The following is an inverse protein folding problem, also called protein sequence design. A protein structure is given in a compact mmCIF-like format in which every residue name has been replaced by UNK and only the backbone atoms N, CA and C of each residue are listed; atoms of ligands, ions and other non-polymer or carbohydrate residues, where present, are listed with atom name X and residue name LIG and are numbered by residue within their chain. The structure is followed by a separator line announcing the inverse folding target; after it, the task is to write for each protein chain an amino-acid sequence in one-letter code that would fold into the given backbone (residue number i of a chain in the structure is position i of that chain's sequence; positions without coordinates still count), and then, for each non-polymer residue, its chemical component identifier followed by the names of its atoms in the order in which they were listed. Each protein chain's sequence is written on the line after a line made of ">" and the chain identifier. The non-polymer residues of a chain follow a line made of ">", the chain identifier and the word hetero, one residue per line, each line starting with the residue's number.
data_IF_317713230802
#
_entry.id   IF_317713230802
#
_cell.length_a   1.000
_cell.length_b   1.000
_cell.length_c   1.000
_cell.angle_alpha   90.00
_cell.angle_beta   90.00
_cell.angle_gamma   90.00
#
_symmetry.space_group_name_H-M   'P 1'
#
loop_
_entity.id
_entity.type
_entity.pdbx_description
1 polymer ?
#
# COMPACT_ATOMS: atom_id res chain seq x y z
N UNK A 1 -20.71 15.02 2.03
CA UNK A 1 -19.99 15.87 0.92
C UNK A 1 -19.08 15.31 0.28
N UNK A 2 -19.12 15.84 -1.59
CA UNK A 2 -18.76 15.44 -2.66
C UNK A 2 -17.78 16.46 -3.13
N UNK A 3 -16.55 15.82 -3.71
CA UNK A 3 -15.62 16.95 -4.18
C UNK A 3 -15.45 16.30 -5.87
N UNK A 4 -15.78 17.18 -6.40
CA UNK A 4 -15.65 17.13 -8.03
C UNK A 4 -14.43 18.13 -8.40
N UNK A 5 -13.42 17.26 -9.27
CA UNK A 5 -12.03 18.01 -9.64
C UNK A 5 -12.10 18.57 -10.98
N UNK A 6 -11.81 19.56 -11.46
CA UNK A 6 -11.78 19.81 -12.88
C UNK A 6 -10.16 20.42 -13.33
N UNK A 7 -9.10 20.40 -13.87
CA UNK A 7 -7.83 20.37 -14.81
C UNK A 7 -7.98 20.58 -15.97
N UNK A 8 -7.20 21.81 -16.30
CA UNK A 8 -7.09 22.32 -17.68
C UNK A 8 -7.06 23.50 -18.23
N UNK A 9 -6.97 24.11 -19.41
CA UNK A 9 -6.70 25.59 -19.93
C UNK A 9 -8.23 25.95 -19.68
N UNK A 10 -9.46 25.15 -19.66
CA UNK A 10 -10.97 25.60 -20.11
C UNK A 10 -11.51 26.13 -18.46
N UNK A 11 -11.05 25.93 -17.44
CA UNK A 11 -11.14 25.47 -16.38
C UNK A 11 -12.13 26.58 -15.29
N UNK A 12 -11.83 27.55 -16.12
CA UNK A 12 -12.56 29.42 -15.24
C UNK A 12 -13.41 29.61 -16.21
N UNK A 13 -13.39 28.52 -17.36
CA UNK A 13 -14.83 29.40 -17.77
C UNK A 13 -15.56 28.71 -17.86
N UNK A 14 -15.35 26.80 -17.78
CA UNK A 14 -16.26 26.05 -17.00
C UNK A 14 -17.07 26.13 -15.71
N UNK A 15 -16.17 27.11 -15.04
CA UNK A 15 -16.43 27.31 -13.34
C UNK A 15 -17.64 28.48 -13.51
N UNK A 16 -17.28 29.76 -14.81
CA UNK A 16 -18.42 31.12 -14.83
C UNK A 16 -19.22 30.35 -15.41
N UNK A 17 -19.12 29.66 -16.35
CA UNK A 17 -20.68 28.50 -17.28
C UNK A 17 -21.53 27.91 -15.90
N UNK A 18 -20.62 27.69 -15.05
CA UNK A 18 -21.75 26.52 -13.86
C UNK A 18 -22.50 27.17 -12.97
N UNK A 19 -21.89 28.81 -12.65
CA UNK A 19 -21.97 29.29 -11.17
C UNK A 19 -22.84 30.84 -11.68
N UNK A 20 -22.67 31.50 -12.62
CA UNK A 20 -23.77 31.82 -13.17
C UNK A 20 -22.95 33.61 -12.30
N UNK A 21 -21.78 33.15 -11.57
CA UNK A 21 -21.24 34.09 -10.94
C UNK A 21 -19.95 34.45 -12.02
N UNK A 22 -19.76 36.19 -11.98
CA UNK A 22 -18.71 36.42 -13.24
C UNK A 22 -17.57 37.03 -12.60
N UNK A 23 -17.29 36.85 -11.36
CA UNK A 23 -16.10 37.08 -10.65
C UNK A 23 -15.59 35.90 -9.73
N UNK A 24 -14.81 34.75 -9.89
CA UNK A 24 -14.62 33.89 -8.65
C UNK A 24 -13.28 34.19 -8.71
N UNK A 25 -12.80 34.58 -7.32
CA UNK A 25 -11.56 34.49 -6.65
C UNK A 25 -11.10 33.96 -5.99
N UNK A 26 -9.86 33.62 -6.69
CA UNK A 26 -8.91 32.76 -6.66
C UNK A 26 -7.80 32.34 -5.18
N UNK A 27 -7.89 31.07 -4.73
CA UNK A 27 -7.43 30.29 -3.49
C UNK A 27 -8.24 31.14 -2.28
N UNK A 28 -9.29 31.52 -2.94
CA UNK A 28 -10.75 31.73 -1.81
C UNK A 28 -11.93 30.68 -1.90
N UNK A 29 -12.38 30.67 -1.01
CA UNK A 29 -13.76 29.81 -1.03
C UNK A 29 -15.02 30.64 -2.07
N UNK A 30 -15.64 30.01 -2.80
CA UNK A 30 -16.87 31.23 -3.05
C UNK A 30 -18.14 30.24 -2.66
N UNK A 31 -19.22 30.94 -2.11
CA UNK A 31 -20.13 30.24 -1.99
C UNK A 31 -20.92 30.39 -3.20
N UNK A 32 -21.58 29.28 -3.93
CA UNK A 32 -22.51 30.03 -4.95
C UNK A 32 -23.37 29.10 -5.42
N UNK A 33 -24.05 28.84 -6.57
CA UNK A 33 -25.51 28.32 -7.10
C UNK A 33 -24.55 27.38 -8.10
N UNK A 34 -24.56 26.20 -8.25
CA UNK A 34 -24.23 25.24 -9.80
C UNK A 34 -25.64 25.11 -10.01
N UNK A 35 -25.62 25.70 -11.54
CA UNK A 35 -26.53 25.93 -12.36
C UNK A 35 -26.31 24.87 -13.50
N UNK A 36 -27.10 23.71 -14.28
CA UNK A 36 -27.05 23.25 -15.67
C UNK A 36 -26.97 24.59 -17.08
N UNK A 37 -25.54 24.97 -17.45
CA UNK A 37 -25.26 26.23 -18.63
C UNK A 37 -26.71 26.15 -19.36
N UNK A 38 -27.23 24.85 -19.87
CA UNK A 38 -28.18 24.42 -20.93
C UNK A 38 -29.35 24.74 -21.11
N UNK A 39 -29.92 24.54 -19.50
CA UNK A 39 -30.95 24.56 -19.37
C UNK A 39 -31.66 25.66 -17.59
N UNK A 40 -30.55 26.17 -17.69
CA UNK A 40 -30.73 26.68 -16.40
C UNK A 40 -31.02 25.88 -15.03
N UNK A 41 -31.73 24.41 -14.84
CA UNK A 41 -32.05 23.76 -13.59
C UNK A 41 -30.66 23.76 -12.70
N UNK A 42 -31.16 24.18 -11.47
CA UNK A 42 -29.99 24.19 -10.53
C UNK A 42 -29.43 22.44 -10.36
N UNK A 43 -28.52 22.19 -10.21
CA UNK A 43 -27.68 21.82 -10.42
C UNK A 43 -27.44 21.30 -8.53
N UNK A 44 -26.93 21.88 -7.52
CA UNK A 44 -26.79 22.67 -5.72
C UNK A 44 -26.76 23.77 -5.78
N UNK A 45 -28.06 23.85 -4.84
CA UNK A 45 -28.20 25.66 -4.62
C UNK A 45 -27.15 26.05 -3.66
N UNK A 46 -26.53 25.62 -2.55
CA UNK A 46 -25.73 26.10 -2.08
C UNK A 46 -24.46 25.16 -2.09
N UNK A 47 -23.50 25.69 -2.87
CA UNK A 47 -22.07 24.58 -2.95
C UNK A 47 -20.55 25.07 -3.02
N UNK A 48 -19.93 25.01 -2.31
CA UNK A 48 -18.30 25.89 -2.65
C UNK A 48 -17.29 25.63 -4.01
N UNK A 49 -17.13 26.63 -4.43
CA UNK A 49 -15.90 26.32 -5.31
C UNK A 49 -14.72 27.17 -5.37
N UNK A 50 -13.94 26.66 -5.10
CA UNK A 50 -12.54 27.14 -5.25
C UNK A 50 -11.72 26.76 -6.12
N UNK A 51 -11.10 27.70 -6.90
CA UNK A 51 -10.01 27.74 -8.16
C UNK A 51 -8.79 28.46 -7.93
N UNK A 52 -8.05 27.26 -8.19
CA UNK A 52 -6.35 27.60 -8.19
C UNK A 52 -6.01 27.29 -9.72
N UNK A 53 -5.18 29.39 -10.09
CA UNK A 53 -4.74 29.00 -11.58
C UNK A 53 -3.39 29.01 -11.57
N UNK A 54 -3.17 28.17 -12.87
CA UNK A 54 -1.90 28.11 -13.00
C UNK A 54 -0.28 29.48 -12.12
N UNK A 55 0.55 28.78 -12.11
CA UNK A 55 1.17 27.31 -12.03
C UNK A 55 1.03 26.90 -10.63
N UNK A 56 -0.07 28.17 -9.90
CA UNK A 56 -0.19 27.41 -8.27
C UNK A 56 -0.81 26.16 -7.80
N UNK A 57 -1.31 25.71 -8.98
CA UNK A 57 -2.32 24.53 -8.32
C UNK A 57 -1.68 23.11 -8.40
N UNK A 58 -2.31 21.89 -7.86
CA UNK A 58 -1.44 20.61 -7.47
C UNK A 58 -0.93 20.48 -8.94
N UNK A 59 -1.75 20.28 -10.22
CA UNK A 59 -1.52 19.65 -11.32
C UNK A 59 -0.43 20.78 -11.90
N UNK A 60 -0.65 21.83 -11.50
CA UNK A 60 0.22 22.89 -12.09
C UNK A 60 -0.36 23.74 -13.19
N UNK A 61 -1.59 23.04 -13.63
CA UNK A 61 -2.67 23.73 -14.52
C UNK A 61 -3.22 24.70 -13.68
N UNK A 62 -4.78 24.85 -14.74
CA UNK A 62 -5.77 25.45 -14.16
C UNK A 62 -6.56 24.58 -13.71
N UNK A 63 -7.11 24.57 -11.92
CA UNK A 63 -7.59 23.85 -11.06
C UNK A 63 -8.85 24.25 -10.56
N UNK A 64 -9.83 23.61 -10.30
CA UNK A 64 -10.82 23.89 -9.36
C UNK A 64 -11.52 22.35 -8.84
N UNK A 65 -11.97 22.98 -7.33
CA UNK A 65 -12.50 22.10 -6.98
C UNK A 65 -14.19 22.15 -6.36
N UNK A 66 -15.23 21.73 -6.76
CA UNK A 66 -16.37 21.60 -6.77
C UNK A 66 -17.05 21.25 -5.70
N UNK A 67 -16.97 21.45 -4.45
CA UNK A 67 -17.70 20.80 -3.39
C UNK A 67 -19.20 20.64 -3.26
N UNK A 68 -19.76 19.99 -3.38
CA UNK A 68 -20.93 19.75 -3.63
C UNK A 68 -21.88 18.88 -2.24
N UNK A 69 -23.06 18.93 -2.35
CA UNK A 69 -23.70 17.62 -1.23
C UNK A 69 -23.70 16.53 -2.57
N UNK A 70 -23.57 15.27 -1.17
CA UNK A 70 -22.87 14.22 -1.59
C UNK A 70 -23.90 13.32 -2.02
N UNK A 71 -25.13 13.88 -2.55
CA UNK A 71 -26.33 12.63 -3.14
C UNK A 71 -25.91 12.17 -4.50
N UNK A 72 -25.84 11.07 -4.85
CA UNK A 72 -25.33 10.36 -5.89
C UNK A 72 -26.58 11.24 -7.12
N UNK A 73 -27.87 11.66 -6.99
CA UNK A 73 -28.15 12.05 -8.21
C UNK A 73 -27.28 13.59 -8.12
N UNK A 74 -26.56 14.34 -7.50
CA UNK A 74 -25.96 15.96 -7.80
C UNK A 74 -25.03 15.03 -8.54
N UNK A 75 -24.13 14.26 -7.93
CA UNK A 75 -23.18 13.90 -8.31
C UNK A 75 -22.73 13.44 -9.69
N UNK A 76 -24.05 12.30 -10.46
CA UNK A 76 -24.52 12.10 -11.73
C UNK A 76 -24.62 13.20 -12.19
N UNK A 77 -25.68 14.23 -11.98
CA UNK A 77 -26.13 15.02 -13.09
C UNK A 77 -25.07 16.44 -13.27
N UNK A 78 -23.94 16.52 -12.09
CA UNK A 78 -22.99 17.16 -12.35
C UNK A 78 -21.64 16.80 -12.93
N UNK A 79 -21.54 15.48 -13.07
CA UNK A 79 -20.58 14.78 -14.15
C UNK A 79 -21.24 14.80 -15.47
N UNK A 80 -22.33 14.71 -16.12
CA UNK A 80 -22.81 14.32 -16.61
C UNK A 80 -22.82 16.14 -17.38
N UNK A 81 -23.11 17.23 -16.61
CA UNK A 81 -23.28 18.32 -17.11
C UNK A 81 -21.57 18.87 -17.40
N UNK A 82 -20.63 18.56 -17.39
CA UNK A 82 -19.20 18.21 -17.45
C UNK A 82 -18.82 17.70 -18.45
N UNK A 83 -19.29 16.59 -18.81
CA UNK A 83 -19.11 15.64 -19.90
C UNK A 83 -19.68 16.10 -21.19
N UNK A 84 -20.35 16.98 -20.70
CA UNK A 84 -21.32 17.91 -22.06
C UNK A 84 -20.55 18.95 -22.40
N UNK A 85 -19.81 19.83 -21.79
CA UNK A 85 -18.61 20.67 -22.06
C UNK A 85 -17.74 20.39 -23.24
N UNK A 86 -17.97 21.26 -23.96
CA UNK A 86 -16.48 20.93 -25.03
C UNK A 86 -15.19 20.64 -24.41
N UNK A 87 -14.63 19.68 -24.67
CA UNK A 87 -13.01 19.46 -24.20
C UNK A 87 -12.77 19.23 -23.14
N UNK A 88 -14.39 18.82 -22.16
CA UNK A 88 -13.86 18.30 -21.18
C UNK A 88 -14.90 16.71 -21.33
N UNK A 89 -13.72 16.27 -20.81
CA UNK A 89 -13.85 14.24 -20.20
C UNK A 89 -13.78 14.02 -19.05
N UNK A 90 -14.33 12.57 -18.14
CA UNK A 90 -14.29 12.01 -17.39
C UNK A 90 -12.27 11.81 -16.89
N UNK A 91 -12.21 12.17 -16.08
CA UNK A 91 -10.80 12.08 -15.44
C UNK A 91 -10.52 10.28 -15.38
N UNK A 92 -9.20 10.22 -16.05
CA UNK A 92 -8.80 8.43 -15.62
C UNK A 92 -8.34 8.67 -14.32
N UNK A 93 -8.22 7.43 -13.45
CA UNK A 93 -7.67 6.78 -12.10
C UNK A 93 -6.02 7.58 -11.79
N UNK A 94 -6.04 8.34 -11.45
CA UNK A 94 -4.60 8.84 -11.33
C UNK A 94 -4.15 9.79 -11.82
N UNK A 95 -4.89 9.77 -13.10
CA UNK A 95 -4.71 11.69 -14.18
C UNK A 95 -4.04 12.69 -13.78
N UNK A 96 -4.71 12.90 -12.48
CA UNK A 96 -4.00 14.05 -11.85
C UNK A 96 -3.24 14.83 -11.37
N UNK A 97 -2.53 13.06 -10.41
CA UNK A 97 -1.17 13.26 -10.03
C UNK A 97 -0.62 12.84 -11.54
N UNK A 98 -0.40 11.94 -12.26
CA UNK A 98 0.00 11.94 -13.86
C UNK A 98 0.82 13.39 -14.28
N UNK A 99 -0.72 14.45 -14.36
CA UNK A 99 -0.34 15.23 -14.62
C UNK A 99 0.58 16.36 -14.13
N UNK A 100 0.57 16.16 -12.46
CA UNK A 100 1.60 16.89 -11.49
C UNK A 100 2.39 16.49 -11.27
N UNK A 101 2.73 15.43 -11.60
CA UNK A 101 4.77 14.30 -12.46
C UNK A 101 4.37 15.39 -14.05
N UNK A 102 4.19 15.49 -14.52
CA UNK A 102 4.54 15.57 -15.97
C UNK A 102 4.53 17.08 -16.22
N UNK A 103 4.20 17.79 -14.96
CA UNK A 103 4.48 19.26 -15.01
C UNK A 103 5.41 19.57 -13.63
N UNK A 104 6.25 18.87 -13.67
CA UNK A 104 7.10 18.74 -12.58
C UNK A 104 6.48 19.46 -11.30
N UNK A 105 5.73 19.01 -10.96
CA UNK A 105 4.73 19.63 -9.23
C UNK A 105 5.76 18.54 -8.12
N UNK A 106 5.31 17.07 -8.76
CA UNK A 106 6.00 16.06 -8.11
C UNK A 106 7.41 15.35 -8.71
N UNK A 107 7.82 14.57 -8.10
CA UNK A 107 8.41 13.34 -8.46
C UNK A 107 8.29 12.21 -8.26
N UNK A 108 8.29 11.19 -8.92
CA UNK A 108 7.86 9.89 -9.17
C UNK A 108 7.71 8.89 -7.80
N UNK A 109 8.65 9.38 -6.88
CA UNK A 109 8.81 9.00 -5.41
C UNK A 109 7.01 9.45 -4.51
N UNK A 110 6.88 10.77 -4.72
CA UNK A 110 5.86 11.40 -4.10
C UNK A 110 4.42 10.74 -4.87
N UNK A 111 4.59 10.77 -6.48
CA UNK A 111 3.41 10.77 -6.80
C UNK A 111 2.81 9.07 -6.68
N UNK A 112 3.85 8.20 -6.28
CA UNK A 112 3.84 6.60 -5.92
C UNK A 112 3.24 6.79 -4.20
N UNK A 113 4.02 7.43 -3.43
CA UNK A 113 3.55 7.65 -2.10
C UNK A 113 2.08 8.25 -2.06
N UNK A 114 1.48 9.18 -2.45
CA UNK A 114 0.09 9.39 -2.60
C UNK A 114 -0.97 8.35 -2.48
N UNK A 115 -0.25 7.76 -3.88
CA UNK A 115 -1.11 6.48 -3.94
C UNK A 115 -1.17 5.26 -3.02
N UNK A 116 0.13 5.27 -2.18
CA UNK A 116 0.40 4.20 -0.70
C UNK A 116 -0.84 4.64 0.23
N UNK A 117 -0.83 6.46 0.28
CA UNK A 117 -1.06 6.93 1.18
C UNK A 117 -3.07 7.00 1.50
N UNK A 118 -3.75 6.98 -0.21
CA UNK A 118 -4.99 6.86 -0.22
C UNK A 118 -5.43 5.70 -0.14
N UNK A 119 -3.95 4.62 0.23
CA UNK A 119 -4.71 3.08 -0.22
C UNK A 119 -3.90 2.40 1.53
N UNK A 120 -3.68 3.30 2.58
CA UNK A 120 -3.12 3.22 4.14
C UNK A 120 -4.58 3.28 4.37
N UNK A 121 -4.31 1.56 5.33
CA UNK A 121 -5.28 0.72 5.77
C UNK A 121 -4.84 0.42 7.27
N UNK A 122 -3.33 0.65 7.47
CA UNK A 122 -2.95 0.96 8.77
C UNK A 122 -2.04 1.98 9.33
N UNK A 123 -1.82 2.25 10.59
CA UNK A 123 -1.11 3.55 11.05
C UNK A 123 0.43 3.74 10.59
N UNK A 124 0.84 2.31 10.20
CA UNK A 124 2.30 2.03 9.64
C UNK A 124 2.67 2.33 8.49
N UNK A 125 1.50 1.95 7.52
CA UNK A 125 1.33 2.48 6.09
C UNK A 125 1.02 3.68 6.43
N UNK A 126 0.23 4.08 6.63
CA UNK A 126 -0.41 5.63 6.56
C UNK A 126 1.28 6.81 6.99
N UNK A 127 1.54 6.70 8.49
CA UNK A 127 3.45 7.63 8.28
C UNK A 127 3.95 6.86 7.31
N UNK A 128 4.36 5.76 7.28
CA UNK A 128 5.55 5.61 6.26
C UNK A 128 5.34 6.85 4.77
N UNK A 129 4.25 6.42 4.21
CA UNK A 129 3.32 7.00 3.29
C UNK A 129 3.56 8.96 3.48
N UNK A 130 2.94 8.81 4.94
CA UNK A 130 3.54 10.53 4.82
C UNK A 130 4.88 11.10 4.77
N UNK A 131 5.41 10.28 5.42
CA UNK A 131 6.78 10.46 4.88
C UNK A 131 7.71 10.44 3.69
N UNK A 132 7.57 9.83 3.12
CA UNK A 132 7.60 9.89 1.33
C UNK A 132 6.87 10.97 0.85
N UNK A 133 5.86 11.11 1.21
CA UNK A 133 5.45 12.59 0.22
C UNK A 133 5.93 13.63 1.07
N UNK A 134 6.97 13.70 1.78
CA UNK A 134 7.15 14.93 2.24
C UNK A 134 8.51 14.78 1.69
N UNK A 135 8.94 14.07 1.28
CA UNK A 135 10.23 14.09 0.02
C UNK A 135 11.02 13.74 0.95
N UNK A 136 11.69 13.15 2.13
CA UNK A 136 12.31 12.42 2.26
C UNK A 136 13.13 11.00 1.72
N UNK A 137 12.89 10.34 1.27
CA UNK A 137 13.44 9.51 0.14
C UNK A 137 14.20 10.56 -0.98
N UNK A 138 13.31 11.33 -1.56
CA UNK A 138 13.25 11.71 -2.85
C UNK A 138 14.98 12.91 -2.31
N UNK A 139 14.94 13.44 -1.34
CA UNK A 139 15.68 14.40 -0.74
C UNK A 139 17.58 13.41 -0.51
N UNK A 140 16.96 11.92 -0.61
CA UNK A 140 18.15 10.77 0.09
C UNK A 140 18.47 10.25 -1.70
N UNK A 141 17.85 10.27 -2.42
CA UNK A 141 18.12 9.84 -3.40
C UNK A 141 18.80 11.15 -4.68
N UNK A 142 18.57 12.18 -3.88
CA UNK A 142 19.09 13.73 -4.74
C UNK A 142 20.48 13.45 -3.96
N UNK A 143 21.02 13.64 -3.03
CA UNK A 143 22.07 14.01 -2.74
C UNK A 143 22.97 12.14 -3.24
N UNK A 144 22.24 11.17 -3.43
CA UNK A 144 23.07 10.50 -4.24
C UNK A 144 23.80 10.41 -4.95
N UNK A 145 22.39 11.06 -6.16
CA UNK A 145 22.80 11.40 -7.43
C UNK A 145 23.69 12.64 -7.70
N UNK A 146 23.56 13.54 -6.93
CA UNK A 146 24.84 14.92 -6.86
C UNK A 146 25.81 14.40 -6.35
N UNK A 147 26.72 13.38 -5.49
CA UNK A 147 27.57 13.13 -5.34
C UNK A 147 28.22 11.68 -6.68
N UNK A 148 27.12 11.34 -7.50
CA UNK A 148 27.62 10.86 -8.89
C UNK A 148 27.77 11.66 -10.15
N UNK A 149 26.92 12.51 -10.20
CA UNK A 149 27.21 13.58 -11.04
C UNK A 149 28.36 14.69 -11.22
N UNK A 150 28.91 15.06 -9.46
CA UNK A 150 30.14 15.21 -9.09
C UNK A 150 31.52 14.69 -9.64
N UNK A 151 30.83 13.72 -9.01
CA UNK A 151 31.99 12.06 -9.57
C UNK A 151 32.64 12.43 -11.20
N UNK A 152 31.70 11.82 -11.88
CA UNK A 152 30.86 11.67 -13.29
C UNK A 152 32.13 13.08 -13.93
N UNK A 153 31.62 14.52 -13.83
CA UNK A 153 32.23 15.17 -14.18
C UNK A 153 33.99 15.49 -14.21
N UNK A 154 34.39 15.17 -13.05
CA UNK A 154 35.58 14.88 -12.38
C UNK A 154 36.62 14.27 -13.41
N UNK A 155 35.61 12.79 -13.43
CA UNK A 155 36.19 12.12 -14.52
C UNK A 155 36.07 12.76 -15.77
N UNK A 156 35.01 13.21 -16.43
CA UNK A 156 35.29 13.95 -17.32
C UNK A 156 36.13 15.07 -18.14
N UNK A 157 36.34 15.95 -16.70
CA UNK A 157 37.20 16.63 -16.71
C UNK A 157 38.56 16.52 -17.08
N UNK A 158 39.21 15.15 -16.44
CA UNK A 158 40.35 14.72 -16.62
C UNK A 158 40.17 14.11 -17.99
N UNK A 159 39.21 13.72 -18.79
CA UNK A 159 39.08 13.03 -20.15
C UNK A 159 39.62 14.19 -20.98
N UNK A 160 38.84 15.32 -20.71
CA UNK A 160 39.13 16.22 -22.07
C UNK A 160 40.35 17.32 -21.63
N UNK A 161 40.63 17.60 -20.47
CA UNK A 161 42.00 18.52 -19.58
C UNK A 161 43.15 17.37 -19.49
N UNK A 162 43.44 16.17 -20.58
CA UNK A 162 44.72 15.21 -20.36
C UNK A 162 45.75 15.32 -19.84
N UNK A 163 46.12 16.82 -20.77
CA UNK A 163 47.72 17.21 -21.00
C UNK A 163 47.56 18.73 -19.58
N UNK A 164 46.59 18.98 -18.84
CA UNK A 164 46.46 19.75 -17.51
C UNK A 164 47.04 18.62 -16.31
N UNK A 165 47.89 19.64 -15.57
CA UNK A 165 47.99 18.85 -14.51
C UNK A 165 46.54 18.92 -13.11
N UNK A 166 46.10 18.22 -13.40
CA UNK A 166 44.31 18.04 -12.28
C UNK A 166 45.56 17.22 -11.37
N UNK A 167 45.11 17.69 -10.17
CA UNK A 167 45.20 17.05 -8.63
C UNK A 167 45.35 15.65 -8.72
N UNK A 168 46.62 15.05 -8.75
CA UNK A 168 45.61 13.75 -8.52
C UNK A 168 45.22 12.98 -7.04
N UNK A 169 44.90 14.29 -6.55
CA UNK A 169 44.06 13.90 -5.55
C UNK A 169 42.80 13.75 -6.18
N UNK A 170 42.12 14.33 -6.93
CA UNK A 170 40.82 14.38 -8.00
C UNK A 170 40.19 12.92 -7.80
N UNK A 171 41.19 11.99 -8.55
CA UNK A 171 40.74 10.65 -8.75
C UNK A 171 40.15 9.88 -7.31
N UNK A 172 41.34 10.15 -6.13
CA UNK A 172 41.04 9.21 -5.11
C UNK A 172 39.79 9.96 -4.23
N UNK A 173 39.02 11.58 -4.59
CA UNK A 173 37.99 11.70 -4.08
C UNK A 173 36.81 10.96 -4.86
N UNK A 174 36.92 11.17 -6.12
CA UNK A 174 35.91 10.08 -7.11
C UNK A 174 35.80 8.57 -6.15
N UNK A 175 36.94 8.37 -6.09
CA UNK A 175 36.93 6.70 -5.46
C UNK A 175 36.40 6.76 -4.43
N UNK A 176 36.36 7.70 -3.49
CA UNK A 176 35.89 7.65 -2.27
C UNK A 176 34.38 8.26 -1.96
N UNK A 177 33.91 9.04 -2.74
CA UNK A 177 32.71 9.08 -3.22
C UNK A 177 32.10 8.00 -3.90
N UNK A 178 32.44 7.66 -4.84
CA UNK A 178 31.61 5.73 -5.09
C UNK A 178 31.45 4.72 -4.43
N UNK A 179 32.48 4.91 -3.98
CA UNK A 179 32.51 3.92 -2.46
C UNK A 179 31.44 4.05 -1.30
N UNK A 180 31.00 5.58 -1.09
CA UNK A 180 30.67 6.06 0.14
C UNK A 180 28.93 5.49 -0.76
N UNK A 181 28.54 6.05 -2.12
CA UNK A 181 27.25 5.86 -2.44
C UNK A 181 27.03 4.26 -2.30
N UNK A 182 27.88 3.14 -2.82
CA UNK A 182 27.78 1.76 -2.94
C UNK A 182 27.21 1.75 -1.61
N UNK A 183 28.16 1.93 -0.22
CA UNK A 183 27.85 1.44 0.73
C UNK A 183 26.50 1.79 1.21
N UNK A 184 26.52 3.03 1.15
CA UNK A 184 24.90 3.58 1.01
C UNK A 184 23.93 2.95 0.67
N UNK A 185 24.18 2.83 -0.46
CA UNK A 185 22.60 1.67 -1.35
C UNK A 185 22.99 0.12 -0.33
N UNK A 186 24.05 0.03 -0.32
CA UNK A 186 24.15 -1.46 -0.03
C UNK A 186 23.49 -1.75 1.63
N UNK A 187 23.82 -0.33 2.38
CA UNK A 187 22.95 -0.66 3.48
C UNK A 187 21.09 -0.60 3.46
N UNK A 188 21.16 0.33 2.27
CA UNK A 188 19.22 0.18 2.37
C UNK A 188 18.91 -1.56 1.27
N UNK A 189 19.90 -1.36 0.76
CA UNK A 189 19.51 -2.97 0.22
C UNK A 189 19.46 -3.72 1.38
N UNK A 190 19.88 -3.93 2.46
CA UNK A 190 19.89 -5.06 3.43
C UNK A 190 19.43 -4.63 4.59
N UNK A 191 18.29 -3.76 4.55
CA UNK A 191 17.62 -3.62 5.75
C UNK A 191 16.63 -4.70 5.96
N UNK A 192 16.41 -5.71 5.07
CA UNK A 192 15.34 -6.72 5.13
C UNK A 192 14.04 -6.57 4.79
N UNK A 193 14.02 -5.19 3.72
CA UNK A 193 12.95 -5.00 3.31
C UNK A 193 11.23 -4.64 3.96
N UNK A 194 11.96 -4.28 4.81
CA UNK A 194 11.24 -3.64 5.90
C UNK A 194 10.26 -2.20 5.16
N UNK A 195 10.56 -1.65 4.25
CA UNK A 195 9.81 -0.93 3.89
C UNK A 195 9.02 -1.40 3.36
N UNK A 196 9.16 -2.57 2.24
CA UNK A 196 8.24 -3.14 1.44
C UNK A 196 7.05 -3.84 2.22
N UNK A 197 7.68 -4.01 3.22
CA UNK A 197 6.92 -5.27 3.59
C UNK A 197 5.44 -4.61 4.94
N UNK A 198 6.01 -3.33 5.37
CA UNK A 198 4.91 -2.70 5.84
C UNK A 198 3.99 -1.64 4.47
N UNK A 199 4.65 -1.36 3.52
CA UNK A 199 3.87 -0.99 2.01
C UNK A 199 3.11 -2.46 1.39
N UNK A 200 3.22 -3.50 1.53
CA UNK A 200 2.70 -4.53 0.62
C UNK A 200 1.84 -5.43 2.20
N UNK A 201 2.38 -5.13 3.07
CA UNK A 201 2.06 -6.62 4.33
C UNK A 201 2.58 -7.72 4.68
N UNK A 202 2.85 -7.84 5.62
CA UNK A 202 3.51 -8.88 6.32
C UNK A 202 2.74 -10.63 5.82
N UNK A 203 3.38 -11.52 4.68
CA UNK A 203 2.12 -12.23 4.62
C UNK A 203 2.48 -13.54 5.76
N UNK A 204 1.19 -13.85 6.12
CA UNK A 204 1.18 -15.20 7.34
C UNK A 204 1.00 -16.03 6.45
N UNK A 205 1.52 -17.54 6.70
CA UNK A 205 0.77 -18.27 6.17
C UNK A 205 0.31 -18.98 7.60
N UNK A 206 -0.98 -20.13 8.01
CA UNK A 206 -1.54 -21.01 8.43
C UNK A 206 -1.51 -22.73 7.92
N UNK A 207 -0.48 -23.47 8.36
CA UNK A 207 -0.33 -24.62 8.22
C UNK A 207 -0.82 -26.02 9.43
N UNK A 208 -1.20 -26.97 9.09
CA UNK A 208 -1.46 -27.84 10.14
C UNK A 208 -2.27 -29.23 9.54
N UNK A 209 -2.63 -30.01 10.66
CA UNK A 209 -3.37 -30.91 10.25
C UNK A 209 -4.67 -30.82 9.92
N UNK A 210 -5.49 -31.34 9.67
CA UNK A 210 -6.89 -31.59 9.58
C UNK A 210 -7.78 -31.50 11.08
N UNK A 211 -8.58 -30.49 11.64
CA UNK A 211 -9.06 -30.29 12.49
C UNK A 211 -8.09 -29.57 14.06
N UNK A 212 -6.99 -28.93 13.30
CA UNK A 212 -5.80 -28.41 14.29
C UNK A 212 -6.26 -27.23 14.53
N UNK A 213 -7.48 -26.54 13.82
CA UNK A 213 -8.24 -25.13 14.43
C UNK A 213 -7.64 -23.93 14.03
N UNK A 214 -7.22 -24.45 12.44
CA UNK A 214 -7.25 -23.43 11.46
C UNK A 214 -8.08 -21.82 11.30
N UNK A 215 -8.94 -22.40 10.59
CA UNK A 215 -9.98 -21.71 10.48
C UNK A 215 -10.69 -21.54 10.99
N UNK A 216 -10.51 -21.69 12.62
CA UNK A 216 -11.12 -20.80 13.49
C UNK A 216 -10.24 -20.03 14.25
N UNK A 217 -8.91 -20.11 14.52
CA UNK A 217 -8.07 -19.15 14.25
C UNK A 217 -8.12 -17.59 13.52
N UNK A 218 -8.05 -18.05 12.47
CA UNK A 218 -8.31 -16.87 11.09
C UNK A 218 -9.32 -16.44 11.54
N UNK A 219 -10.92 -16.87 12.17
CA UNK A 219 -12.08 -16.27 12.02
C UNK A 219 -11.91 -15.45 14.20
N UNK A 220 -11.21 -16.05 14.54
CA UNK A 220 -11.05 -15.56 16.11
C UNK A 220 -10.19 -14.15 15.51
N UNK A 221 -9.15 -14.64 14.97
CA UNK A 221 -7.97 -13.00 14.46
C UNK A 221 -8.78 -12.05 13.73
N UNK A 222 -9.62 -12.39 12.57
CA UNK A 222 -10.14 -11.10 12.09
C UNK A 222 -11.92 -11.13 12.49
N UNK A 223 -12.50 -11.58 13.39
CA UNK A 223 -13.54 -10.42 14.14
C UNK A 223 -12.94 -9.95 15.35
N UNK A 224 -11.50 -9.96 16.03
CA UNK A 224 -11.05 -9.20 17.15
C UNK A 224 -9.91 -8.08 16.50
N UNK A 225 -8.91 -8.24 15.52
CA UNK A 225 -8.35 -7.25 14.63
C UNK A 225 -9.18 -6.84 13.52
N UNK A 226 -10.20 -5.73 13.21
CA UNK A 226 -10.66 -5.73 12.27
C UNK A 226 -10.19 -5.98 10.82
N UNK A 227 -10.98 -6.89 10.46
CA UNK A 227 -10.73 -7.65 8.92
C UNK A 227 -10.95 -6.21 8.03
N UNK A 228 -10.13 -6.22 7.46
CA UNK A 228 -10.04 -4.91 6.67
C UNK A 228 -10.92 -5.37 5.41
N UNK A 229 -12.01 -5.08 4.76
CA UNK A 229 -12.68 -5.52 3.82
C UNK A 229 -12.17 -4.81 2.93
N UNK A 230 -11.11 -5.26 1.76
CA UNK A 230 -10.55 -4.61 0.60
C UNK A 230 -12.06 -4.89 -0.57
N UNK A 231 -12.95 -4.00 -0.59
CA UNK A 231 -14.11 -4.17 -1.90
C UNK A 231 -13.01 -4.45 -3.44
N UNK A 232 -12.20 -5.20 -3.56
CA UNK A 232 -11.69 -5.55 -4.79
C UNK A 232 -12.40 -6.22 -5.43
N UNK A 233 -14.02 -5.66 -5.48
CA UNK A 233 -14.73 -6.31 -6.98
C UNK A 233 -13.62 -7.19 -8.16
N UNK A 234 -12.82 -8.46 -8.03
CA UNK A 234 -12.34 -8.45 -9.37
C UNK A 234 -11.35 -9.82 -9.31
N UNK A 235 -11.14 -10.58 -8.70
CA UNK A 235 -10.19 -11.62 -8.55
C UNK A 235 -11.11 -12.85 -7.59
N UNK A 236 -12.33 -13.14 -8.31
CA UNK A 236 -12.80 -14.79 -7.58
C UNK A 236 -12.76 -15.50 -8.52
N UNK A 237 -11.54 -16.15 -8.10
CA UNK A 237 -11.59 -17.42 -8.48
C UNK A 237 -9.90 -18.24 -7.48
N UNK A 238 -9.32 -17.18 -7.12
CA UNK A 238 -8.09 -18.38 -6.09
C UNK A 238 -7.83 -17.06 -4.66
N UNK A 239 -7.95 -18.13 -3.82
CA UNK A 239 -7.65 -17.92 -2.47
C UNK A 239 -7.95 -16.63 -1.76
N UNK A 240 -8.95 -17.16 -0.93
CA UNK A 240 -9.36 -15.74 0.23
C UNK A 240 -8.13 -15.21 0.81
N UNK A 241 -8.04 -14.26 0.74
CA UNK A 241 -6.85 -13.64 1.66
C UNK A 241 -7.19 -12.78 2.72
N UNK A 242 -7.20 -12.71 4.05
CA UNK A 242 -7.47 -11.83 4.89
C UNK A 242 -6.32 -10.88 5.34
N UNK A 243 -7.10 -9.69 5.08
CA UNK A 243 -5.92 -8.25 5.66
C UNK A 243 -6.86 -8.28 7.34
N UNK A 244 -5.54 -7.63 7.76
CA UNK A 244 -5.53 -7.47 9.39
C UNK A 244 -5.01 -6.28 9.66
N UNK A 245 -5.26 -5.80 10.56
CA UNK A 245 -4.48 -4.64 11.19
C UNK A 245 -3.84 -5.06 12.72
N UNK A 246 -2.59 -5.86 12.66
CA UNK A 246 -2.41 -6.41 14.11
C UNK A 246 -1.35 -5.33 14.59
N UNK A 247 -1.70 -4.83 15.95
CA UNK A 247 -0.76 -3.55 16.30
C UNK A 247 -0.25 -2.50 15.13
N UNK A 248 -0.90 -2.14 14.33
CA UNK A 248 -0.67 -1.30 13.22
C UNK A 248 0.35 -1.50 12.02
N UNK A 249 0.63 -3.25 12.49
CA UNK A 249 1.64 -3.67 11.36
C UNK A 249 -0.17 -4.30 10.06
N UNK A 250 0.45 -4.39 9.25
CA UNK A 250 -0.73 -4.77 7.37
C UNK A 250 -0.18 -6.52 8.06
N UNK A 251 -1.20 -6.99 8.03
CA UNK A 251 -0.94 -8.57 7.85
C UNK A 251 -1.89 -9.15 6.93
N UNK A 252 -1.29 -9.73 5.84
CA UNK A 252 -2.07 -10.63 5.19
C UNK A 252 -1.57 -12.69 5.60
N UNK A 253 -3.40 -12.68 6.35
CA UNK A 253 -3.47 -14.14 6.36
C UNK A 253 -4.01 -14.85 5.16
N UNK A 254 -2.82 -15.73 4.26
CA UNK A 254 -2.89 -16.37 2.88
C UNK A 254 -4.09 -17.72 4.43
N UNK A 255 -5.31 -17.78 4.11
CA UNK A 255 -6.15 -18.93 4.11
C UNK A 255 -5.53 -19.87 3.08
N UNK A 256 -5.49 -21.45 4.05
CA UNK A 256 -4.62 -22.81 3.31
C UNK A 256 -6.19 -23.75 4.13
N UNK A 257 -6.89 -23.04 4.48
CA UNK A 257 -8.40 -23.45 4.62
C UNK A 257 -9.77 -23.38 3.68
N UNK A 258 -9.57 -22.90 2.16
CA UNK A 258 -10.15 -23.34 1.22
C UNK A 258 -10.17 -24.15 0.28
N UNK A 259 -9.43 -25.01 1.61
CA UNK A 259 -9.89 -27.10 0.86
C UNK A 259 -10.83 -27.29 0.98
N UNK A 260 -12.00 -26.76 1.45
CA UNK A 260 -13.37 -27.54 2.22
C UNK A 260 -14.17 -27.68 0.51
N UNK A 261 -13.94 -28.33 0.02
CA UNK A 261 -14.96 -29.94 -0.90
C UNK A 261 -14.08 -30.25 -2.04
N UNK A 262 -13.36 -31.47 -1.55
CA UNK A 262 -13.43 -32.48 -2.78
C UNK A 262 -12.72 -33.77 -2.27
N UNK A 263 -13.76 -35.44 -2.04
CA UNK A 263 -12.75 -36.35 -1.74
C UNK A 263 -12.16 -36.80 -2.72
N UNK A 264 -10.75 -37.31 -2.17
CA UNK A 264 -9.99 -38.69 -2.96
C UNK A 264 -8.90 -38.12 -3.73
N UNK A 265 -9.11 -36.89 -4.46
CA UNK A 265 -7.28 -36.12 -5.68
C UNK A 265 -6.98 -35.21 -5.03
N UNK A 266 -8.03 -34.45 -4.32
CA UNK A 266 -7.32 -32.76 -3.97
C UNK A 266 -6.82 -32.65 -2.57
N UNK A 267 -6.52 -33.78 -1.79
CA UNK A 267 -5.43 -34.11 -0.98
C UNK A 267 -4.12 -33.52 -1.33
N UNK A 268 -3.16 -34.08 -1.91
CA UNK A 268 -2.25 -34.20 -2.53
C UNK A 268 -2.01 -32.58 -3.15
N UNK A 269 -3.09 -32.26 -4.01
CA UNK A 269 -3.04 -30.53 -4.32
C UNK A 269 -2.89 -29.33 -3.61
N UNK A 270 -4.10 -29.94 -2.25
CA UNK A 270 -3.80 -28.79 -1.19
C UNK A 270 -2.61 -28.48 -0.63
N UNK A 271 -1.84 -29.85 -0.31
CA UNK A 271 -0.59 -29.97 0.53
C UNK A 271 0.56 -28.97 -0.21
N UNK A 272 0.31 -29.61 -2.24
CA UNK A 272 1.24 -28.71 -2.72
C UNK A 272 1.54 -26.92 -2.81
N UNK A 273 -0.19 -26.43 -2.23
CA UNK A 273 -0.46 -25.58 -2.58
C UNK A 273 -0.10 -24.82 -0.77
N UNK A 274 -0.44 -25.48 -0.13
CA UNK A 274 0.16 -25.05 1.12
C UNK A 274 1.97 -24.94 1.11
N UNK A 275 2.14 -25.92 0.86
CA UNK A 275 3.60 -25.58 0.56
C UNK A 275 3.86 -24.81 -0.26
N UNK A 276 3.72 -23.86 -1.13
CA UNK A 276 4.01 -23.07 -2.21
C UNK A 276 3.24 -21.62 -1.63
N UNK A 277 2.82 -21.51 -0.73
CA UNK A 277 2.34 -20.38 0.19
C UNK A 277 3.44 -20.14 1.34
N UNK A 278 3.62 -21.28 2.44
CA UNK A 278 4.75 -21.08 3.12
C UNK A 278 5.85 -21.01 2.64
N UNK A 279 6.04 -21.22 1.56
CA UNK A 279 7.75 -20.60 1.03
C UNK A 279 7.79 -18.90 0.62
N UNK A 280 6.36 -18.84 0.43
CA UNK A 280 6.04 -17.55 -0.13
C UNK A 280 5.95 -16.36 0.99
N UNK A 281 5.38 -17.12 2.30
CA UNK A 281 4.95 -16.36 3.55
C UNK A 281 6.23 -15.73 4.15
N UNK A 282 6.31 -14.38 4.57
CA UNK A 282 7.43 -14.03 5.70
C UNK A 282 7.22 -15.10 7.28
N UNK A 283 6.33 -15.43 7.89
CA UNK A 283 6.44 -15.95 8.73
C UNK A 283 5.10 -16.93 8.39
N UNK A 284 5.22 -18.48 9.34
CA UNK A 284 4.67 -19.80 9.22
C UNK A 284 4.18 -19.88 10.35
N UNK A 285 2.92 -20.20 10.86
CA UNK A 285 2.24 -20.75 11.84
C UNK A 285 1.71 -22.32 11.48
N UNK A 286 2.71 -22.90 12.20
CA UNK A 286 2.25 -24.39 12.07
C UNK A 286 1.17 -24.96 13.40
N UNK A 287 0.10 -25.12 12.71
CA UNK A 287 -1.13 -25.45 13.68
C UNK A 287 -1.01 -26.51 14.62
N UNK A 288 -1.00 -27.00 15.59
CA UNK A 288 -0.91 -28.47 16.23
C UNK A 288 -1.70 -28.53 17.26
N UNK A 289 -2.02 -29.59 17.49
CA UNK A 289 -3.94 -30.08 17.80
C UNK A 289 -3.16 -30.79 19.28
N UNK A 290 -2.85 -30.45 20.28
CA UNK A 290 -2.21 -30.71 21.63
C UNK A 290 -2.76 -32.31 22.65
N UNK A 291 -4.09 -32.93 22.05
CA UNK A 291 -4.89 -34.21 22.09
C UNK A 291 -4.31 -35.23 21.18
N UNK A 292 -3.24 -34.51 19.89
CA UNK A 292 -2.71 -36.05 19.37
C UNK A 292 -1.59 -35.70 20.23
N UNK A 293 -1.16 -37.27 20.33
CA UNK A 293 0.40 -37.68 20.98
C UNK A 293 1.21 -37.67 19.45
N UNK A 294 1.52 -37.28 18.49
CA UNK A 294 2.32 -37.28 17.20
C UNK A 294 2.07 -35.82 16.93
N UNK A 295 3.03 -35.23 15.83
CA UNK A 295 3.12 -34.52 14.86
C UNK A 295 2.81 -35.41 13.51
N UNK A 296 2.00 -34.98 12.47
CA UNK A 296 1.85 -35.08 11.24
C UNK A 296 3.51 -35.27 10.65
N UNK A 297 3.88 -36.37 10.06
CA UNK A 297 5.29 -36.62 9.22
C UNK A 297 5.13 -35.66 8.47
N UNK A 298 3.62 -35.33 7.17
CA UNK A 298 4.09 -34.19 6.59
C UNK A 298 3.85 -32.55 6.66
N UNK A 299 3.29 -32.47 8.05
CA UNK A 299 3.40 -30.84 9.01
C UNK A 299 4.85 -31.01 9.35
N UNK A 300 4.99 -32.39 10.55
CA UNK A 300 6.74 -31.89 10.56
C UNK A 300 8.09 -31.58 9.39
N UNK A 301 8.24 -31.82 7.86
CA UNK A 301 8.86 -31.75 6.67
C UNK A 301 8.27 -29.95 6.19
N UNK A 302 7.20 -29.49 6.88
CA UNK A 302 7.01 -27.66 6.48
C UNK A 302 7.86 -27.27 7.40
N UNK A 303 7.97 -27.39 8.90
CA UNK A 303 8.53 -27.18 9.54
C UNK A 303 10.17 -26.23 9.41
N UNK A 304 10.51 -25.03 9.33
CA UNK A 304 11.82 -24.79 8.91
C UNK A 304 12.07 -23.41 10.37
N UNK A 305 12.93 -23.22 10.27
CA UNK A 305 13.69 -22.08 11.11
C UNK A 305 12.40 -20.68 11.37
N UNK A 306 11.56 -20.07 10.07
CA UNK A 306 10.74 -19.29 10.01
C UNK A 306 9.14 -19.62 10.47
N UNK A 307 9.47 -20.55 11.67
CA UNK A 307 7.89 -21.22 11.68
C UNK A 307 7.74 -21.00 13.22
N UNK A 308 6.66 -20.42 13.33
CA UNK A 308 5.82 -20.54 15.06
C UNK A 308 5.33 -22.20 15.29
N UNK A 309 5.65 -22.57 16.20
CA UNK A 309 4.50 -23.57 16.33
C UNK A 309 3.67 -23.63 17.36
N UNK A 310 2.34 -23.69 17.40
CA UNK A 310 1.22 -23.10 17.63
C UNK A 310 -0.08 -24.71 18.13
N UNK A 311 0.64 -24.68 19.76
CA UNK A 311 -0.30 -25.68 20.57
C UNK A 311 -1.36 -25.43 20.71
N UNK A 312 -1.90 -25.94 19.60
CA UNK A 312 -3.56 -25.56 20.27
C UNK A 312 -5.22 -26.52 20.63
N UNK A 313 -5.98 -26.25 20.80
CA UNK A 313 -6.68 -26.95 22.28
C UNK A 313 -6.04 -27.28 23.55
N UNK A 314 -5.49 -26.45 24.01
CA UNK A 314 -4.51 -26.22 25.47
C UNK A 314 -6.02 -26.56 26.87
N UNK A 315 -7.34 -26.68 26.11
CA UNK A 315 -8.27 -27.13 27.34
C UNK A 315 -8.37 -28.52 26.96
N UNK A 316 -8.20 -29.27 26.23
CA UNK A 316 -8.27 -30.52 26.01
C UNK A 316 -7.27 -31.41 26.88
N UNK A 317 -5.49 -30.97 26.83
CA UNK A 317 -4.70 -30.95 27.24
C UNK A 317 -3.39 -30.13 27.24
N UNK A 318 -2.94 -29.83 28.69
CA UNK A 318 -1.53 -29.04 28.89
C UNK A 318 -0.50 -29.28 28.53
N UNK A 319 -0.25 -30.99 28.19
CA UNK A 319 0.84 -31.31 27.92
C UNK A 319 0.98 -31.52 26.10
N UNK A 320 2.07 -30.61 25.87
CA UNK A 320 2.57 -31.01 24.06
C UNK A 320 3.36 -32.02 23.45
N UNK A 321 2.44 -32.14 22.71
CA UNK A 321 3.85 -33.60 22.10
C UNK A 321 5.11 -33.36 22.02
N UNK A 322 5.54 -34.39 22.19
CA UNK A 322 6.83 -34.28 22.23
C UNK A 322 7.23 -34.07 20.95
N UNK A 323 8.55 -33.03 20.87
CA UNK A 323 8.75 -32.44 19.41
C UNK A 323 10.62 -32.55 19.32
N UNK A 324 10.87 -32.19 18.26
CA UNK A 324 12.39 -32.56 18.25
C UNK A 324 12.68 -30.77 17.60
N UNK A 325 11.37 -29.58 17.31
CA UNK A 325 11.23 -28.82 17.04
C UNK A 325 12.15 -27.66 18.40
N UNK A 326 13.16 -27.94 19.03
CA UNK A 326 13.33 -26.93 20.18
C UNK A 326 13.52 -25.75 19.89
N UNK A 327 14.24 -24.80 18.64
CA UNK A 327 14.70 -23.72 18.15
C UNK A 327 13.41 -22.73 17.63
N UNK A 328 12.62 -23.33 17.92
CA UNK A 328 11.59 -22.91 17.15
C UNK A 328 10.41 -22.35 18.25
N UNK A 329 9.94 -20.92 18.02
CA UNK A 329 9.18 -20.10 18.79
C UNK A 329 7.95 -21.68 18.99
N UNK A 330 7.62 -21.45 20.62
CA UNK A 330 6.18 -22.34 20.94
C UNK A 330 5.42 -21.86 21.52
N UNK A 331 4.08 -21.61 21.31
CA UNK A 331 2.84 -21.43 21.83
C UNK A 331 2.08 -22.22 22.42
N UNK A 332 1.51 -22.71 23.58
CA UNK A 332 -0.06 -23.03 23.58
C UNK A 332 -0.89 -21.93 23.77
N UNK A 333 -1.83 -22.67 22.81
CA UNK A 333 -3.21 -21.30 22.71
C UNK A 333 -4.37 -22.60 22.91
N UNK A 334 -5.87 -21.69 23.24
CA UNK A 334 -6.54 -22.50 23.10
C UNK A 334 -7.78 -21.48 22.20
N UNK A 335 -8.06 -21.80 20.98
CA UNK A 335 -8.69 -20.93 20.03
C UNK A 335 -10.38 -21.04 20.89
N UNK A 336 -10.89 -22.04 21.18
CA UNK A 336 -12.11 -22.48 21.97
C UNK A 336 -12.41 -20.91 22.79
N UNK A 337 -11.63 -21.44 23.55
CA UNK A 337 -11.69 -20.66 25.21
C UNK A 337 -10.46 -18.60 24.86
N UNK A 338 -10.34 -18.42 24.00
CA UNK A 338 -9.40 -17.61 23.76
C UNK A 338 -8.19 -17.33 24.58
N UNK A 339 -7.95 -18.41 25.16
CA UNK A 339 -6.65 -18.46 26.08
C UNK A 339 -5.35 -18.27 25.08
N UNK A 340 -4.73 -17.61 25.65
CA UNK A 340 -3.02 -17.14 25.19
C UNK A 340 -3.07 -16.61 23.80
N UNK A 341 -4.33 -16.00 23.14
CA UNK A 341 -4.14 -15.31 21.67
C UNK A 341 -3.60 -14.26 21.77
N UNK A 342 -3.59 -13.51 22.97
CA UNK A 342 -2.25 -11.81 22.98
C UNK A 342 -1.39 -12.36 22.65
N UNK A 343 -0.28 -13.63 23.05
CA UNK A 343 0.60 -13.72 23.14
C UNK A 343 1.78 -14.02 21.78
N UNK A 344 0.21 -14.76 21.01
CA UNK A 344 0.21 -15.12 19.60
C UNK A 344 0.64 -13.80 18.38
N UNK A 345 -0.27 -12.73 18.91
CA UNK A 345 -0.40 -11.48 18.18
C UNK A 345 0.91 -10.72 18.56
#
# INVERSE_FOLDING_TARGET
>A
IAIVRISGPQTLDICKSLTDEKNIESNKINLCKFIDPKNKKTIDPEALLLWFPKPHSFTGDDLAELHIHGSNAIISYLLKVLSDQKNCRLAEPGEFTKIAFQNNKIDLIKAESIGDLIHAETELQREQAANLVQGHASKYYENLREKLVKSLSYIEAKIDFAEDDLPGSVLKEVQKSIKQVHTDIKQILEDQKVGEKIRDGFRISIIGDVNAGKSSLLNLLAKRDAAIVSEEEGTTRDVVETYLNIDGYPVILADTAGIRKAKNKVEKEGIKRAIKKAKEADLTLVMIDVSKKTINKDVKKLINKDCILVFNKSDLSKKTPKNEFKKNDQILISVKNSKNIDRLI
#
